data_IF_100826551084
#
_entry.id   IF_100826551084
#
_cell.length_a   1.000
_cell.length_b   1.000
_cell.length_c   1.000
_cell.angle_alpha   90.00
_cell.angle_beta   90.00
_cell.angle_gamma   90.00
#
_symmetry.space_group_name_H-M   'P 1'
#
loop_
_entity.id
_entity.type
_entity.pdbx_description
1 polymer ?
#
# COMPACT_ATOMS: atom_id res chain seq x y z
N UNK A 1 -18.46 3.97 8.96
CA UNK A 1 -18.42 3.19 7.75
C UNK A 1 -17.64 3.98 6.39
N UNK A 2 -18.26 4.42 5.89
CA UNK A 2 -17.65 5.11 4.49
C UNK A 2 -16.78 6.42 4.78
N UNK A 3 -16.78 7.09 5.83
CA UNK A 3 -15.94 8.16 6.52
C UNK A 3 -14.95 7.45 6.51
N UNK A 4 -13.88 5.80 6.74
CA UNK A 4 -13.38 4.86 7.47
C UNK A 4 -12.64 4.65 5.66
N UNK A 5 -13.58 3.87 5.31
CA UNK A 5 -13.19 3.43 3.82
C UNK A 5 -12.79 4.55 3.01
N UNK A 6 -13.20 5.40 3.00
CA UNK A 6 -12.27 6.74 2.55
C UNK A 6 -11.82 7.78 3.23
N UNK A 7 -11.17 7.60 3.97
CA UNK A 7 -10.05 8.08 5.18
C UNK A 7 -9.08 8.55 4.50
N UNK A 8 -8.78 8.03 3.45
CA UNK A 8 -7.40 8.19 2.46
C UNK A 8 -7.62 8.98 1.47
N UNK A 9 -8.73 9.53 0.86
CA UNK A 9 -8.81 10.52 -0.23
C UNK A 9 -8.36 12.01 0.28
N UNK A 10 -7.54 12.21 -0.88
CA UNK A 10 -7.03 13.81 -0.68
C UNK A 10 -6.05 13.35 0.39
N UNK A 11 -5.51 13.00 0.96
CA UNK A 11 -4.14 12.62 1.86
C UNK A 11 -3.09 12.52 1.23
N UNK A 12 -1.69 13.13 1.21
CA UNK A 12 -0.43 12.73 0.84
C UNK A 12 -0.22 11.49 1.70
N UNK A 13 0.70 10.53 1.00
CA UNK A 13 0.94 9.09 1.09
C UNK A 13 2.74 9.47 1.83
N UNK A 14 3.14 10.37 1.77
CA UNK A 14 4.36 10.79 2.54
C UNK A 14 4.48 10.74 4.14
N UNK A 15 3.15 10.88 4.96
CA UNK A 15 3.20 10.86 5.83
C UNK A 15 2.98 9.21 6.55
N UNK A 16 2.52 8.36 5.62
CA UNK A 16 2.70 6.89 6.05
C UNK A 16 4.32 6.39 5.65
N UNK A 17 5.02 7.04 5.41
CA UNK A 17 6.34 6.39 4.91
C UNK A 17 6.91 6.73 6.74
N UNK A 18 7.54 5.65 7.13
CA UNK A 18 8.71 5.58 8.12
C UNK A 18 10.26 5.79 7.74
N UNK A 19 10.81 5.73 8.39
CA UNK A 19 12.63 5.96 8.79
C UNK A 19 13.07 5.32 7.51
N UNK A 20 13.49 5.56 6.96
CA UNK A 20 14.74 4.58 5.63
C UNK A 20 15.71 4.04 6.11
N UNK A 21 16.79 2.77 6.11
CA UNK A 21 18.38 2.77 6.36
C UNK A 21 19.00 2.50 5.08
N UNK A 22 19.94 2.63 5.12
CA UNK A 22 21.05 1.80 3.84
C UNK A 22 21.18 0.68 3.94
N UNK A 23 21.16 0.24 2.72
CA UNK A 23 21.63 -1.19 2.51
C UNK A 23 22.75 -1.83 1.58
N UNK A 24 23.42 -2.25 1.47
CA UNK A 24 24.13 -3.40 0.37
C UNK A 24 23.24 -4.08 -0.47
N UNK A 25 22.29 -4.50 -0.05
CA UNK A 25 21.57 -5.60 -0.90
C UNK A 25 21.06 -4.96 -1.82
N UNK A 26 21.35 -5.97 -3.11
CA UNK A 26 21.38 -5.52 -4.45
C UNK A 26 20.05 -6.76 -5.07
N UNK A 27 19.51 -7.57 -3.90
CA UNK A 27 18.46 -8.19 -4.84
C UNK A 27 17.00 -8.14 -4.64
N UNK A 28 16.05 -8.48 -5.07
CA UNK A 28 14.59 -7.98 -4.63
C UNK A 28 14.30 -8.35 -3.14
N UNK A 29 13.65 -7.41 -2.45
CA UNK A 29 12.77 -7.31 -1.52
C UNK A 29 10.81 -7.18 -1.42
N UNK A 30 10.11 -8.13 -1.20
CA UNK A 30 9.05 -8.46 -1.28
C UNK A 30 8.13 -8.71 0.02
N UNK A 31 7.09 -7.90 0.14
CA UNK A 31 5.94 -7.97 0.97
C UNK A 31 4.76 -9.00 0.43
N UNK A 32 4.90 -9.74 0.81
CA UNK A 32 3.34 -10.48 0.16
C UNK A 32 2.04 -11.17 0.68
N UNK A 33 0.89 -11.29 0.13
CA UNK A 33 -0.47 -11.26 1.11
C UNK A 33 -0.48 -10.29 1.37
N UNK A 34 -0.38 -8.95 1.49
CA UNK A 34 -0.92 -8.20 2.47
C UNK A 34 -2.36 -7.96 2.24
N UNK A 35 -2.97 -8.41 3.26
CA UNK A 35 -4.80 -7.80 2.94
C UNK A 35 -5.11 -6.66 2.33
N UNK A 36 -6.32 -6.60 1.67
CA UNK A 36 -6.61 -5.29 1.18
C UNK A 36 -8.01 -5.45 0.55
N UNK A 37 -8.74 -4.06 1.36
CA UNK A 37 -10.05 -3.56 0.77
C UNK A 37 -10.17 -2.36 0.17
N UNK A 38 -10.99 -2.46 -0.52
CA UNK A 38 -11.17 -0.83 -1.24
C UNK A 38 -12.72 -1.05 -1.88
N UNK A 39 -13.20 -0.19 -2.71
CA UNK A 39 -14.56 0.02 -3.24
C UNK A 39 -14.23 0.73 -4.53
N UNK A 40 -15.21 0.02 -5.73
CA UNK A 40 -15.08 0.16 -6.51
C UNK A 40 -15.84 1.75 -6.87
N UNK A 41 -14.94 2.50 -7.55
CA UNK A 41 -15.57 3.55 -8.07
C UNK A 41 -17.00 3.74 -8.86
N UNK A 42 -17.30 3.11 -9.50
CA UNK A 42 -18.48 2.64 -10.78
C UNK A 42 -19.72 2.77 -9.81
N UNK A 43 -19.58 1.78 -9.10
CA UNK A 43 -20.78 1.36 -8.82
C UNK A 43 -20.85 1.25 -6.72
N UNK A 44 -19.59 1.51 -6.13
CA UNK A 44 -19.70 2.10 -4.75
C UNK A 44 -20.00 0.28 -4.07
N UNK A 45 -19.13 -0.83 -4.97
CA UNK A 45 -19.65 -2.10 -4.09
C UNK A 45 -17.84 -2.38 -3.52
N UNK A 46 -17.56 -3.00 -2.33
CA UNK A 46 -16.43 -3.32 -1.90
C UNK A 46 -15.97 -4.45 -3.25
N UNK A 47 -14.42 -4.31 -2.64
CA UNK A 47 -13.50 -5.52 -3.17
C UNK A 47 -12.55 -5.76 -2.36
N UNK A 48 -11.97 -7.24 -2.54
CA UNK A 48 -11.10 -7.93 -1.25
C UNK A 48 -10.16 -8.33 -1.92
N UNK A 49 -8.86 -8.34 -1.34
CA UNK A 49 -7.84 -9.96 -2.04
C UNK A 49 -6.48 -9.50 -0.68
N UNK A 50 -5.64 -9.34 -1.52
CA UNK A 50 -4.25 -9.70 -1.39
C UNK A 50 -3.25 -8.49 -2.17
N UNK A 51 -2.66 -7.72 -1.60
CA UNK A 51 -1.50 -7.59 -2.07
C UNK A 51 -0.34 -7.62 -2.14
N UNK A 52 0.52 -7.64 -3.27
CA UNK A 52 1.69 -7.80 -2.78
C UNK A 52 2.79 -6.85 -3.56
N UNK A 53 3.80 -6.44 -2.85
CA UNK A 53 5.03 -5.33 -3.18
C UNK A 53 6.23 -5.71 -3.33
N UNK A 54 6.62 -5.55 -4.67
CA UNK A 54 8.22 -5.93 -5.02
C UNK A 54 9.06 -5.06 -5.25
N UNK A 55 10.19 -4.66 -4.82
CA UNK A 55 11.08 -3.84 -4.81
C UNK A 55 12.36 -3.71 -4.55
N UNK A 56 13.37 -3.51 -5.44
CA UNK A 56 14.66 -3.42 -5.48
C UNK A 56 15.15 -2.44 -4.97
N UNK A 57 15.72 -2.35 -3.57
CA UNK A 57 16.27 -1.30 -3.20
C UNK A 57 17.61 -0.42 -3.78
N UNK A 58 17.46 0.56 -3.92
CA UNK A 58 18.63 1.46 -3.95
C UNK A 58 19.26 2.23 -3.06
N UNK A 59 20.74 2.09 -3.21
CA UNK A 59 21.67 2.42 -2.30
C UNK A 59 21.66 3.88 -3.08
#
# INVERSE_FOLDING_TARGET
LYSELFSGVGLDTKSAWGETFSTDYKGLVAVTGIPFYSMCEHHLLPFFGTVDIVYQPKA
#
